data_IF_090357578526
#
_entry.id   IF_090357578526
#
_cell.length_a   1.000
_cell.length_b   1.000
_cell.length_c   1.000
_cell.angle_alpha   90.00
_cell.angle_beta   90.00
_cell.angle_gamma   90.00
#
_symmetry.space_group_name_H-M   'P 1'
#
loop_
_entity.id
_entity.type
_entity.pdbx_description
1 polymer ?
#
# COMPACT_ATOMS: atom_id res chain seq x y z
N UNK A 1 16.64 -2.47 -11.96
CA UNK A 1 15.90 -2.95 -12.62
C UNK A 1 15.31 -3.55 -12.27
N UNK A 2 14.00 -4.00 -12.90
CA UNK A 2 12.83 -4.91 -12.18
C UNK A 2 13.85 -6.90 -12.34
N UNK A 3 13.63 -7.32 -11.50
CA UNK A 3 13.94 -8.52 -11.43
C UNK A 3 13.11 -9.45 -12.02
N UNK A 4 13.29 -9.86 -13.41
CA UNK A 4 12.16 -10.78 -14.11
C UNK A 4 13.06 -12.20 -14.42
N UNK A 5 11.96 -13.24 -13.66
CA UNK A 5 12.35 -14.71 -13.89
C UNK A 5 11.57 -15.71 -14.34
N UNK A 6 11.77 -16.81 -15.06
CA UNK A 6 10.60 -16.96 -15.43
C UNK A 6 10.28 -17.81 -14.15
N UNK A 7 8.90 -18.59 -14.75
CA UNK A 7 7.72 -19.00 -13.48
C UNK A 7 8.49 -20.17 -13.15
N UNK A 8 8.99 -21.19 -13.78
CA UNK A 8 10.11 -22.51 -13.32
C UNK A 8 11.08 -22.05 -12.65
N UNK A 9 11.54 -20.83 -12.68
CA UNK A 9 12.66 -20.90 -11.86
C UNK A 9 12.31 -20.77 -10.36
N UNK A 10 10.99 -20.35 -9.81
CA UNK A 10 10.34 -20.39 -8.53
C UNK A 10 10.58 -21.82 -7.66
N UNK A 11 10.09 -22.75 -8.40
CA UNK A 11 10.69 -24.20 -7.64
C UNK A 11 12.07 -24.38 -7.70
N UNK A 12 12.34 -24.18 -8.15
CA UNK A 12 14.42 -24.65 -7.86
C UNK A 12 14.54 -23.78 -6.91
N UNK A 13 14.54 -21.97 -7.31
CA UNK A 13 15.38 -21.10 -6.41
C UNK A 13 13.93 -20.54 -5.70
N UNK A 14 13.48 -20.92 -4.78
CA UNK A 14 12.17 -20.72 -3.97
C UNK A 14 13.31 -19.29 -3.06
N UNK A 15 14.20 -20.50 -2.13
CA UNK A 15 14.69 -19.50 -0.68
C UNK A 15 15.26 -18.32 -1.35
N UNK A 16 16.22 -18.25 -2.43
CA UNK A 16 16.98 -17.32 -3.25
C UNK A 16 15.50 -16.24 -3.48
N UNK A 17 14.58 -16.30 -3.74
CA UNK A 17 13.87 -15.25 -4.39
C UNK A 17 13.11 -14.88 -3.31
N UNK A 18 12.85 -16.12 -2.20
CA UNK A 18 11.92 -15.17 -0.87
C UNK A 18 13.09 -14.14 -0.27
N UNK A 19 14.42 -14.48 -0.12
CA UNK A 19 15.33 -13.64 0.80
C UNK A 19 15.01 -12.39 -0.17
N UNK A 20 15.40 -12.13 -1.63
CA UNK A 20 15.49 -11.19 -2.55
C UNK A 20 14.14 -10.71 -2.02
N UNK A 21 12.55 -10.95 -2.16
CA UNK A 21 11.55 -10.33 -1.72
C UNK A 21 11.84 -9.96 0.13
N UNK A 22 12.77 -10.03 0.82
CA UNK A 22 12.59 -9.74 2.40
C UNK A 22 13.61 -8.86 2.51
N UNK A 23 15.05 -8.97 1.47
CA UNK A 23 16.09 -8.28 2.07
C UNK A 23 16.59 -6.82 1.29
N UNK A 24 15.94 -7.17 0.03
CA UNK A 24 16.00 -5.90 -0.82
C UNK A 24 14.46 -4.94 -0.83
N UNK A 25 13.15 -5.56 -0.02
CA UNK A 25 11.98 -5.04 -0.34
C UNK A 25 11.70 -4.60 -1.89
N UNK A 26 11.93 -5.67 -2.94
CA UNK A 26 11.31 -5.58 -4.07
C UNK A 26 10.99 -6.59 -4.32
N UNK A 27 9.63 -6.34 -5.48
CA UNK A 27 8.98 -7.43 -6.09
C UNK A 27 9.94 -7.95 -7.25
N UNK A 28 9.96 -9.05 -7.48
CA UNK A 28 10.29 -10.62 -8.43
C UNK A 28 9.19 -10.79 -9.60
N UNK A 29 9.42 -10.29 -11.02
CA UNK A 29 8.43 -10.32 -11.64
C UNK A 29 8.33 -11.90 -12.38
N UNK A 30 7.36 -12.65 -12.74
CA UNK A 30 7.57 -13.86 -13.09
C UNK A 30 7.06 -13.66 -14.50
N UNK A 31 7.53 -14.74 -15.57
CA UNK A 31 7.32 -14.69 -16.69
C UNK A 31 7.17 -16.21 -17.24
N UNK A 32 5.90 -16.60 -17.99
CA UNK A 32 5.61 -17.79 -18.17
C UNK A 32 5.39 -17.83 -20.36
N UNK A 33 6.48 -18.48 -20.84
CA UNK A 33 7.06 -18.49 -21.93
C UNK A 33 7.41 -16.99 -22.42
N UNK A 34 8.15 -16.20 -21.65
CA UNK A 34 9.11 -15.02 -21.94
C UNK A 34 7.90 -13.82 -21.53
N UNK A 35 6.48 -13.96 -21.49
CA UNK A 35 5.07 -12.84 -21.08
C UNK A 35 5.35 -12.40 -19.63
N UNK A 36 5.23 -11.83 -19.08
CA UNK A 36 4.52 -11.45 -17.92
C UNK A 36 3.22 -11.63 -17.25
N UNK A 37 3.11 -12.93 -16.09
CA UNK A 37 3.01 -13.41 -15.86
C UNK A 37 1.75 -13.14 -14.12
N UNK A 38 3.30 -13.10 -13.40
CA UNK A 38 2.78 -12.65 -12.16
C UNK A 38 3.85 -12.17 -11.56
N UNK A 39 3.49 -11.51 -10.39
CA UNK A 39 4.68 -10.94 -9.40
C UNK A 39 4.61 -11.33 -7.76
N UNK A 40 5.50 -11.73 -7.36
CA UNK A 40 5.67 -12.16 -5.89
C UNK A 40 6.59 -11.24 -4.90
N UNK A 41 6.44 -11.29 -3.73
CA UNK A 41 6.86 -9.97 -2.80
C UNK A 41 6.53 -10.77 -1.73
N UNK A 42 7.38 -9.88 -0.66
CA UNK A 42 7.03 -9.90 0.70
C UNK A 42 5.67 -9.46 0.98
N UNK A 43 5.39 -10.04 2.76
CA UNK A 43 4.10 -9.61 2.62
C UNK A 43 4.16 -8.21 3.14
N UNK A 44 5.28 -7.52 3.98
CA UNK A 44 5.69 -6.50 4.61
C UNK A 44 5.49 -5.37 3.43
N UNK A 45 6.04 -5.72 2.09
CA UNK A 45 6.18 -4.85 0.92
C UNK A 45 4.55 -4.83 0.55
N UNK A 46 4.03 -5.80 0.44
CA UNK A 46 2.44 -6.19 -0.05
C UNK A 46 1.63 -5.06 0.61
N UNK A 47 1.80 -5.40 1.99
CA UNK A 47 1.05 -4.36 3.14
C UNK A 47 1.14 -2.41 3.24
N UNK A 48 2.72 -2.37 2.92
CA UNK A 48 3.08 -1.13 3.10
C UNK A 48 2.06 -0.43 1.88
N UNK A 49 2.43 -0.93 0.37
CA UNK A 49 1.52 -0.58 -1.17
C UNK A 49 0.25 -0.61 -0.47
N UNK A 50 -0.39 -1.49 0.19
CA UNK A 50 -1.75 -0.87 0.37
C UNK A 50 -2.01 0.19 0.82
N UNK A 51 -1.15 0.36 2.51
CA UNK A 51 -1.56 1.44 3.12
C UNK A 51 -1.38 2.28 2.63
N UNK A 52 0.22 2.71 1.60
CA UNK A 52 -0.27 3.86 1.17
C UNK A 52 -1.18 4.14 -0.23
N UNK A 53 -1.50 3.12 -1.06
CA UNK A 53 -2.78 3.05 -1.58
C UNK A 53 -4.44 3.73 -0.84
N UNK A 54 -4.12 3.20 -0.22
CA UNK A 54 -5.33 4.07 1.75
C UNK A 54 -5.38 5.16 1.46
N UNK A 55 -3.91 5.43 1.97
CA UNK A 55 -3.62 7.15 2.44
C UNK A 55 -3.44 7.93 1.13
N UNK A 56 -3.65 7.80 0.16
CA UNK A 56 -3.76 8.38 -1.08
C UNK A 56 -5.01 8.77 -1.46
N UNK A 57 -5.74 8.05 -1.31
CA UNK A 57 -7.60 7.92 -1.25
C UNK A 57 -8.05 8.56 -0.43
N UNK A 58 -7.90 8.81 1.13
CA UNK A 58 -7.87 9.57 1.99
C UNK A 58 -7.26 11.02 1.55
N UNK A 59 -6.44 11.53 1.51
CA UNK A 59 -5.87 12.34 1.21
C UNK A 59 -6.41 12.73 0.27
N UNK A 60 -6.45 12.73 -1.13
CA UNK A 60 -7.80 13.33 -2.28
C UNK A 60 -9.04 13.44 -1.94
N UNK A 61 -10.00 12.69 -1.11
CA UNK A 61 -11.23 12.88 -0.45
C UNK A 61 -10.93 14.71 0.43
N UNK A 62 -9.81 14.22 0.98
CA UNK A 62 -9.57 15.71 2.01
C UNK A 62 -9.36 16.90 1.27
N UNK A 63 -8.68 16.44 0.31
CA UNK A 63 -8.34 18.03 -0.73
C UNK A 63 -9.66 17.89 -1.53
N UNK A 64 -10.55 17.46 -2.11
CA UNK A 64 -11.36 17.85 -2.67
C UNK A 64 -12.66 18.55 -1.50
N UNK A 65 -12.60 17.47 -0.08
CA UNK A 65 -12.84 18.48 0.66
C UNK A 65 -13.11 19.94 0.79
N UNK A 66 -12.13 20.34 1.46
CA UNK A 66 -10.98 21.82 2.06
C UNK A 66 -11.42 22.40 0.45
N UNK A 67 -11.27 22.09 -0.55
CA UNK A 67 -11.89 22.80 -2.27
C UNK A 67 -13.23 23.03 -2.37
N UNK A 68 -14.03 22.24 -1.92
CA UNK A 68 -15.64 22.38 -1.56
C UNK A 68 -16.66 23.37 -0.93
N UNK A 69 -15.57 24.41 -0.42
CA UNK A 69 -15.79 25.39 0.91
C UNK A 69 -17.20 24.94 1.75
N UNK A 70 -16.97 23.38 2.13
CA UNK A 70 -18.14 23.31 2.89
C UNK A 70 -17.52 24.11 4.80
N UNK A 71 -18.45 24.06 5.35
CA UNK A 71 -18.03 24.83 6.98
C UNK A 71 -17.28 24.45 7.49
N UNK A 72 -16.17 25.08 7.95
CA UNK A 72 -15.08 24.47 8.57
C UNK A 72 -15.40 24.21 9.94
N UNK A 73 -15.17 23.43 11.16
CA UNK A 73 -15.19 23.54 12.47
C UNK A 73 -13.55 23.72 13.09
N UNK A 74 -13.31 24.54 13.91
CA UNK A 74 -12.30 24.60 14.69
C UNK A 74 -12.22 23.97 15.66
N UNK A 75 -10.54 23.54 15.50
CA UNK A 75 -10.12 22.10 16.38
C UNK A 75 -10.66 22.20 17.99
N UNK A 76 -11.36 23.61 18.33
CA UNK A 76 -11.18 23.83 19.46
C UNK A 76 -12.78 23.47 19.78
N UNK A 77 -14.02 23.14 18.71
CA UNK A 77 -15.08 23.55 19.31
C UNK A 77 -15.08 21.33 18.57
N UNK A 78 -14.39 21.08 17.50
CA UNK A 78 -14.77 19.90 17.49
C UNK A 78 -13.85 18.79 18.51
N UNK A 79 -13.03 19.05 19.50
CA UNK A 79 -12.61 18.20 20.77
C UNK A 79 -13.92 18.84 21.85
N UNK A 80 -14.33 19.99 21.60
CA UNK A 80 -15.90 20.54 22.73
C UNK A 80 -16.90 18.78 22.56
N UNK A 81 -17.10 19.24 21.00
CA UNK A 81 -17.97 17.95 20.89
C UNK A 81 -17.61 17.10 20.85
N UNK A 82 -16.94 16.36 20.52
CA UNK A 82 -16.18 14.98 20.77
C UNK A 82 -16.40 14.44 22.08
N UNK A 83 -16.39 15.05 22.95
CA UNK A 83 -16.00 15.19 24.56
C UNK A 83 -17.22 15.22 25.14
N UNK A 84 -18.60 16.04 25.17
CA UNK A 84 -19.86 15.85 25.03
C UNK A 84 -20.65 14.47 24.37
N UNK A 85 -19.95 13.76 23.21
CA UNK A 85 -20.84 12.16 22.85
C UNK A 85 -20.41 11.18 24.12
N UNK A 86 -18.89 11.62 24.05
CA UNK A 86 -18.65 10.24 24.95
C UNK A 86 -18.70 10.56 26.61
N UNK A 87 -19.24 11.14 26.96
CA UNK A 87 -20.16 12.23 28.22
C UNK A 87 -21.56 11.57 28.10
N UNK A 88 -22.24 11.38 27.29
CA UNK A 88 -23.91 10.59 26.97
C UNK A 88 -23.89 9.26 27.24
#
# INVERSE_FOLDING_TARGET
MPNIRPVSDLRNNFKQISELCHEEGEPVFLTKNGKGDMVVMSQALYEKQQSLIELYQKLGEAELESESNKNRISHKDLIKEMKAKLNE
#
